data_IF_081133646659
#
_entry.id   IF_081133646659
#
_cell.length_a   1.000
_cell.length_b   1.000
_cell.length_c   1.000
_cell.angle_alpha   90.00
_cell.angle_beta   90.00
_cell.angle_gamma   90.00
#
_symmetry.space_group_name_H-M   'P 1'
#
loop_
_entity.id
_entity.type
_entity.pdbx_description
1 polymer ?
#
# COMPACT_ATOMS: atom_id res chain seq x y z
N UNK A 1 35.53 -28.17 -17.40
CA UNK A 1 35.52 -28.57 -16.24
C UNK A 1 34.63 -29.14 -15.14
N UNK A 2 33.71 -29.81 -15.63
CA UNK A 2 32.91 -30.90 -15.29
C UNK A 2 33.93 -32.32 -14.97
N UNK A 3 34.85 -33.08 -16.28
CA UNK A 3 35.53 -33.43 -16.39
C UNK A 3 37.14 -33.52 -15.58
N UNK A 4 37.18 -32.43 -15.34
CA UNK A 4 38.30 -32.01 -14.16
C UNK A 4 37.74 -32.29 -13.15
N UNK A 5 36.39 -32.11 -12.58
CA UNK A 5 35.72 -32.58 -11.27
C UNK A 5 36.03 -33.98 -11.01
N UNK A 6 35.44 -34.69 -11.95
CA UNK A 6 35.15 -36.04 -12.11
C UNK A 6 36.47 -37.01 -11.98
N UNK A 7 37.63 -36.27 -12.34
CA UNK A 7 39.28 -36.66 -12.30
C UNK A 7 39.38 -36.27 -11.22
N UNK A 8 39.54 -35.13 -10.11
CA UNK A 8 40.58 -34.58 -9.87
C UNK A 8 39.91 -33.77 -8.45
N UNK A 9 38.07 -34.30 -8.13
CA UNK A 9 37.28 -33.88 -6.92
C UNK A 9 37.61 -32.61 -6.74
N UNK A 10 38.05 -31.42 -7.38
CA UNK A 10 38.35 -30.13 -7.13
C UNK A 10 37.84 -29.30 -7.87
N UNK A 11 37.15 -28.08 -7.70
CA UNK A 11 36.76 -27.09 -8.63
C UNK A 11 36.91 -25.86 -8.14
N UNK A 12 37.10 -24.87 -8.88
CA UNK A 12 37.66 -23.08 -8.67
C UNK A 12 36.14 -22.40 -8.90
N UNK A 13 35.22 -22.21 -8.65
CA UNK A 13 34.52 -21.09 -9.31
C UNK A 13 34.34 -19.16 -9.28
N UNK A 14 35.25 -19.04 -8.86
CA UNK A 14 35.26 -17.81 -8.33
C UNK A 14 35.88 -16.97 -9.93
N UNK A 15 36.68 -17.60 -10.59
CA UNK A 15 36.91 -17.42 -11.89
C UNK A 15 35.84 -17.45 -12.87
N UNK A 16 34.57 -17.68 -12.81
CA UNK A 16 33.55 -18.23 -13.83
C UNK A 16 32.30 -17.65 -13.61
N UNK A 17 32.17 -16.56 -14.78
CA UNK A 17 31.06 -15.94 -14.66
C UNK A 17 29.89 -16.91 -14.30
N UNK A 18 28.35 -16.17 -13.34
CA UNK A 18 27.08 -17.15 -12.96
C UNK A 18 26.71 -17.84 -14.16
N UNK A 19 26.53 -17.21 -15.25
CA UNK A 19 25.61 -17.67 -16.46
C UNK A 19 26.29 -19.11 -16.71
N UNK A 20 27.54 -19.11 -16.81
CA UNK A 20 28.38 -20.35 -16.88
C UNK A 20 28.59 -21.68 -15.49
N UNK A 21 28.13 -20.84 -14.53
CA UNK A 21 28.12 -21.60 -13.23
C UNK A 21 26.75 -22.39 -13.17
N UNK A 22 26.11 -22.05 -13.91
CA UNK A 22 24.62 -22.46 -14.15
C UNK A 22 24.16 -23.15 -15.32
N UNK A 23 25.05 -23.03 -16.02
CA UNK A 23 25.33 -24.06 -17.28
C UNK A 23 25.98 -25.47 -17.01
N UNK A 24 26.75 -24.90 -15.70
CA UNK A 24 27.57 -26.57 -15.49
C UNK A 24 26.69 -27.02 -14.39
N UNK A 25 26.05 -26.10 -13.65
CA UNK A 25 24.92 -26.88 -12.54
C UNK A 25 23.80 -27.82 -13.57
N UNK A 26 23.22 -27.32 -14.35
CA UNK A 26 22.26 -28.19 -15.46
C UNK A 26 23.03 -29.69 -16.03
N UNK A 27 24.41 -28.99 -16.20
CA UNK A 27 25.32 -30.78 -17.10
C UNK A 27 25.85 -31.23 -16.05
N UNK A 28 24.97 -30.62 -14.64
CA UNK A 28 25.90 -31.76 -13.21
C UNK A 28 24.95 -32.44 -13.40
N UNK A 29 23.54 -31.98 -13.29
CA UNK A 29 22.08 -32.57 -13.10
C UNK A 29 22.11 -34.08 -14.13
N UNK A 30 22.41 -33.39 -15.44
CA UNK A 30 22.41 -34.12 -16.36
C UNK A 30 23.02 -35.76 -16.08
N UNK A 31 24.59 -35.27 -15.41
CA UNK A 31 25.71 -36.45 -15.12
C UNK A 31 25.13 -36.70 -13.88
N UNK A 32 24.10 -36.42 -13.61
CA UNK A 32 24.03 -37.01 -11.85
C UNK A 32 24.65 -37.17 -11.01
N UNK A 33 25.55 -35.90 -10.86
CA UNK A 33 26.85 -35.16 -9.60
C UNK A 33 26.21 -35.08 -8.58
N UNK A 34 25.45 -35.53 -7.51
CA UNK A 34 24.64 -35.28 -6.65
C UNK A 34 25.40 -34.04 -5.68
N UNK A 35 26.90 -34.63 -5.48
CA UNK A 35 27.87 -33.82 -4.58
C UNK A 35 27.73 -32.60 -5.42
N UNK A 36 28.16 -32.33 -6.43
CA UNK A 36 28.63 -31.07 -7.34
C UNK A 36 27.48 -30.21 -7.61
N UNK A 37 26.24 -30.85 -7.70
CA UNK A 37 24.75 -30.10 -7.58
C UNK A 37 24.29 -29.05 -6.24
N UNK A 38 24.71 -30.16 -5.17
CA UNK A 38 25.09 -29.31 -4.10
C UNK A 38 25.55 -28.35 -3.53
N UNK A 39 26.74 -28.61 -3.92
CA UNK A 39 28.26 -27.31 -3.66
C UNK A 39 27.49 -26.51 -4.70
N UNK A 40 27.44 -26.40 -6.08
CA UNK A 40 27.01 -25.49 -6.61
C UNK A 40 26.06 -24.43 -6.28
N UNK A 41 24.70 -25.07 -5.54
CA UNK A 41 23.54 -24.20 -5.18
C UNK A 41 23.79 -23.80 -3.93
N UNK A 42 24.51 -24.20 -3.26
CA UNK A 42 25.41 -23.72 -2.60
C UNK A 42 25.85 -22.25 -2.00
N UNK A 43 27.00 -22.45 -3.47
CA UNK A 43 27.77 -21.30 -3.31
C UNK A 43 26.87 -20.05 -4.34
N UNK A 44 26.10 -20.39 -5.37
CA UNK A 44 25.16 -19.83 -5.86
C UNK A 44 24.68 -18.66 -5.05
N UNK A 45 24.02 -19.23 -3.89
CA UNK A 45 22.68 -18.53 -3.02
C UNK A 45 24.19 -18.00 -1.67
N UNK A 46 25.48 -18.30 -1.49
CA UNK A 46 25.85 -17.52 -0.61
C UNK A 46 26.66 -16.58 -1.06
N UNK A 47 26.92 -16.53 -2.32
CA UNK A 47 28.38 -15.41 -2.78
C UNK A 47 27.66 -14.63 -4.27
N UNK A 48 26.53 -15.42 -5.08
CA UNK A 48 26.02 -14.34 -6.07
C UNK A 48 24.35 -13.96 -5.95
N UNK A 49 23.63 -13.77 -4.72
CA UNK A 49 22.66 -13.90 -4.44
C UNK A 49 22.08 -12.36 -5.08
N UNK A 50 22.65 -11.31 -5.11
CA UNK A 50 22.32 -9.91 -6.05
C UNK A 50 22.54 -10.52 -7.15
N UNK A 51 22.83 -11.09 -8.22
CA UNK A 51 22.86 -11.35 -9.51
C UNK A 51 21.97 -12.45 -9.61
N UNK A 52 21.18 -13.16 -8.92
CA UNK A 52 20.37 -14.12 -8.79
C UNK A 52 19.40 -13.28 -8.74
N UNK A 53 18.97 -12.28 -7.94
CA UNK A 53 17.72 -11.92 -7.79
C UNK A 53 17.31 -10.83 -8.84
N UNK A 54 18.26 -10.23 -9.54
CA UNK A 54 18.82 -9.15 -10.63
C UNK A 54 17.96 -9.89 -12.35
N UNK A 55 18.17 -11.56 -12.29
CA UNK A 55 18.23 -12.49 -12.99
C UNK A 55 17.22 -13.59 -12.64
N UNK A 56 16.56 -13.00 -11.90
CA UNK A 56 15.16 -14.16 -10.99
C UNK A 56 14.55 -15.13 -12.14
N UNK A 57 14.17 -14.79 -12.85
CA UNK A 57 13.60 -15.65 -14.25
C UNK A 57 14.47 -16.87 -14.63
N UNK A 58 15.39 -16.38 -14.96
CA UNK A 58 16.69 -17.55 -15.36
C UNK A 58 16.22 -18.72 -14.13
N UNK A 59 16.51 -18.33 -12.92
CA UNK A 59 16.83 -18.99 -11.64
C UNK A 59 16.02 -19.80 -11.84
N UNK A 60 14.71 -19.08 -11.39
CA UNK A 60 13.08 -19.72 -11.44
C UNK A 60 13.10 -20.79 -12.38
N UNK A 61 13.25 -20.30 -13.60
CA UNK A 61 13.04 -21.69 -14.93
C UNK A 61 13.96 -23.11 -14.67
N UNK A 62 15.48 -22.64 -14.28
CA UNK A 62 16.25 -23.75 -14.09
C UNK A 62 16.17 -24.52 -12.83
N UNK A 63 15.55 -23.66 -11.78
CA UNK A 63 15.79 -24.45 -10.22
C UNK A 63 14.11 -25.40 -10.73
N UNK A 64 13.02 -24.90 -11.53
CA UNK A 64 11.84 -25.42 -11.47
C UNK A 64 11.13 -26.48 -12.73
N UNK A 65 12.52 -26.63 -13.52
CA UNK A 65 12.45 -27.41 -14.97
C UNK A 65 13.44 -28.52 -14.42
N UNK A 66 13.77 -28.97 -12.83
CA UNK A 66 14.98 -29.86 -12.42
C UNK A 66 14.72 -30.15 -11.20
N UNK A 67 14.49 -31.31 -10.67
CA UNK A 67 13.95 -31.67 -9.59
C UNK A 67 14.87 -31.71 -8.82
N UNK A 68 15.94 -31.68 -9.14
CA UNK A 68 17.56 -32.15 -8.05
C UNK A 68 17.58 -30.25 -7.36
N UNK A 69 17.39 -29.07 -7.99
CA UNK A 69 17.46 -28.15 -7.57
C UNK A 69 16.78 -27.48 -6.30
N UNK A 70 16.75 -28.14 -5.14
CA UNK A 70 15.89 -27.82 -3.99
C UNK A 70 15.63 -26.70 -3.12
N UNK A 71 17.29 -26.26 -3.30
CA UNK A 71 17.64 -25.16 -2.30
C UNK A 71 17.38 -23.64 -2.97
N UNK A 72 18.01 -24.16 -4.75
CA UNK A 72 17.35 -22.74 -5.48
C UNK A 72 15.70 -22.80 -5.82
N UNK A 73 15.20 -24.07 -5.42
CA UNK A 73 13.52 -24.26 -5.35
C UNK A 73 13.32 -23.09 -3.98
N UNK A 74 13.76 -23.22 -2.69
CA UNK A 74 13.57 -23.12 -1.82
C UNK A 74 14.02 -21.42 -1.52
N UNK A 75 14.94 -21.16 -2.33
CA UNK A 75 15.73 -19.37 -2.59
C UNK A 75 14.61 -18.40 -3.30
N UNK A 76 14.09 -19.12 -4.70
CA UNK A 76 12.66 -18.78 -5.57
C UNK A 76 11.57 -18.32 -4.59
N UNK A 77 11.27 -19.59 -3.91
CA UNK A 77 9.94 -19.39 -3.38
C UNK A 77 9.63 -18.74 -1.97
N UNK A 78 10.90 -18.46 -1.42
CA UNK A 78 11.22 -17.56 -0.31
C UNK A 78 11.23 -15.96 -0.65
N UNK A 79 12.10 -16.13 -2.17
CA UNK A 79 12.22 -14.49 -2.20
C UNK A 79 11.20 -13.92 -3.20
N UNK A 80 10.00 -14.47 -3.42
CA UNK A 80 9.21 -14.57 -4.24
C UNK A 80 7.91 -13.72 -3.45
N UNK A 81 7.59 -14.76 -2.05
CA UNK A 81 6.86 -14.48 -0.48
C UNK A 81 7.47 -13.34 0.04
N UNK A 82 8.57 -13.10 0.37
CA UNK A 82 9.25 -12.02 0.95
C UNK A 82 9.76 -10.61 0.16
N UNK A 83 9.44 -10.26 -0.90
CA UNK A 83 10.17 -9.63 -1.93
C UNK A 83 9.73 -9.55 -3.34
N UNK A 84 8.09 -9.67 -3.42
CA UNK A 84 7.33 -9.89 -4.87
C UNK A 84 7.61 -8.63 -5.75
N UNK A 85 7.44 -7.21 -4.87
CA UNK A 85 8.13 -6.35 -5.54
C UNK A 85 9.36 -6.27 -6.64
N UNK A 86 10.38 -6.58 -5.75
CA UNK A 86 11.69 -7.22 -6.79
C UNK A 86 12.00 -7.80 -8.04
N UNK A 87 10.61 -9.00 -7.81
CA UNK A 87 10.70 -10.19 -8.66
C UNK A 87 10.11 -9.67 -10.18
N UNK A 88 9.23 -8.40 -9.87
CA UNK A 88 8.47 -7.58 -11.40
C UNK A 88 9.47 -7.03 -11.61
N UNK A 89 10.40 -6.21 -10.84
CA UNK A 89 11.50 -5.56 -11.28
C UNK A 89 12.57 -6.77 -12.08
N UNK A 90 12.76 -7.58 -11.87
CA UNK A 90 13.81 -8.29 -12.58
C UNK A 90 13.75 -8.38 -14.29
N UNK A 91 15.41 -8.29 -14.43
CA UNK A 91 15.61 -8.39 -15.89
C UNK A 91 14.69 -8.86 -16.87
N UNK A 92 14.42 -10.07 -16.32
CA UNK A 92 14.35 -11.33 -16.76
C UNK A 92 12.36 -11.22 -16.54
N UNK A 93 12.03 -10.78 -16.39
CA UNK A 93 10.46 -10.78 -16.06
C UNK A 93 9.84 -11.35 -16.87
N UNK A 94 10.14 -10.90 -17.83
CA UNK A 94 9.29 -11.69 -19.03
C UNK A 94 9.59 -13.19 -19.07
N UNK A 95 10.55 -13.54 -19.13
CA UNK A 95 11.10 -15.24 -19.05
C UNK A 95 10.46 -15.96 -18.13
N UNK A 96 9.39 -15.79 -17.25
CA UNK A 96 8.79 -16.55 -16.04
C UNK A 96 7.46 -17.09 -17.10
N UNK A 97 7.23 -18.09 -16.13
CA UNK A 97 6.31 -18.91 -16.83
C UNK A 97 4.72 -18.50 -16.33
N UNK A 98 3.72 -18.74 -17.28
CA UNK A 98 2.47 -18.64 -17.34
C UNK A 98 2.08 -19.04 -15.50
N UNK A 99 2.36 -20.06 -15.26
CA UNK A 99 1.99 -20.26 -13.84
C UNK A 99 2.71 -19.52 -12.68
N UNK A 100 4.38 -19.32 -13.10
CA UNK A 100 4.97 -18.48 -11.73
C UNK A 100 4.43 -17.11 -12.16
N UNK A 101 3.85 -16.52 -12.97
CA UNK A 101 3.55 -15.34 -13.01
C UNK A 101 2.09 -15.61 -12.72
N UNK A 102 1.08 -16.49 -12.60
CA UNK A 102 -0.28 -16.58 -11.38
C UNK A 102 0.13 -16.33 -10.75
N UNK A 103 1.09 -17.26 -9.66
CA UNK A 103 1.29 -17.44 -8.68
C UNK A 103 1.60 -16.45 -7.77
N UNK A 104 2.36 -14.98 -8.91
CA UNK A 104 3.22 -14.02 -8.02
C UNK A 104 1.72 -12.85 -8.02
N UNK A 105 1.12 -13.24 -9.00
CA UNK A 105 -0.39 -12.04 -9.17
C UNK A 105 -1.26 -12.72 -7.35
N UNK A 106 -1.46 -13.72 -7.35
CA UNK A 106 -2.23 -14.24 -6.28
C UNK A 106 -1.67 -13.87 -5.07
N UNK A 107 -0.15 -13.46 -5.18
CA UNK A 107 0.09 -13.66 -3.64
C UNK A 107 -0.37 -12.57 -2.32
N UNK A 108 -0.54 -13.02 -1.31
CA UNK A 108 -1.53 -12.15 0.02
C UNK A 108 -0.77 -10.92 -0.01
N UNK A 109 0.53 -10.86 0.26
CA UNK A 109 1.35 -9.87 0.65
C UNK A 109 1.81 -8.91 -0.98
N UNK A 110 1.39 -9.26 -1.63
CA UNK A 110 1.77 -8.12 -2.66
C UNK A 110 0.95 -6.99 -2.71
N UNK A 111 2.30 -5.68 -2.37
CA UNK A 111 1.79 -4.46 -2.10
C UNK A 111 2.05 -3.09 -3.51
N UNK A 112 2.41 -3.98 -4.15
CA UNK A 112 1.84 -3.42 -5.67
C UNK A 112 0.59 -2.78 -6.56
N UNK A 113 0.34 -1.87 -6.74
CA UNK A 113 -1.09 -0.82 -7.19
C UNK A 113 -1.46 -1.62 -8.69
N UNK A 114 -2.95 -2.01 -8.37
CA UNK A 114 -3.37 -2.94 -9.62
C UNK A 114 -2.96 -2.53 -11.31
N UNK A 115 -2.84 -1.18 -11.35
CA UNK A 115 -2.42 -0.54 -12.83
C UNK A 115 -0.92 -1.55 -12.99
N UNK A 116 -0.19 -1.14 -12.10
CA UNK A 116 1.39 -2.04 -12.27
C UNK A 116 1.33 -3.30 -12.40
N UNK A 117 0.41 -3.76 -11.54
CA UNK A 117 0.27 -5.56 -12.30
C UNK A 117 0.11 -5.70 -13.31
N UNK A 118 -0.86 -5.14 -13.86
CA UNK A 118 -1.38 -4.92 -15.53
C UNK A 118 -0.44 -4.73 -16.62
N UNK A 119 0.14 -3.37 -16.30
CA UNK A 119 1.49 -3.02 -17.34
C UNK A 119 2.44 -4.52 -16.90
N UNK A 120 2.58 -4.75 -15.69
CA UNK A 120 3.55 -6.06 -16.12
C UNK A 120 3.04 -7.32 -16.83
N UNK A 121 1.62 -7.64 -16.35
CA UNK A 121 1.23 -8.82 -17.33
C UNK A 121 0.75 -8.50 -18.48
N UNK A 122 0.66 -7.06 -19.14
CA UNK A 122 0.66 -6.63 -20.06
C UNK A 122 1.89 -6.90 -21.18
N UNK A 123 3.08 -6.27 -20.49
CA UNK A 123 4.55 -5.99 -20.79
C UNK A 123 4.84 -7.80 -20.94
N UNK A 124 4.59 -9.08 -20.18
CA UNK A 124 5.16 -9.98 -20.03
C UNK A 124 3.82 -10.77 -21.34
N UNK A 125 2.41 -10.82 -21.34
CA UNK A 125 2.01 -11.15 -22.65
C UNK A 125 2.18 -10.86 -23.86
N UNK A 126 3.11 -9.36 -24.51
CA UNK A 126 3.40 -9.13 -25.70
C UNK A 126 4.74 -9.62 -25.28
N UNK A 127 5.42 -9.84 -24.54
CA UNK A 127 7.08 -10.24 -24.69
C UNK A 127 6.64 -11.70 -25.32
N UNK A 128 5.94 -12.76 -25.49
CA UNK A 128 5.42 -14.06 -25.85
C UNK A 128 4.47 -13.82 -27.17
N UNK A 129 4.55 -12.78 -27.41
CA UNK A 129 3.58 -12.92 -28.58
C UNK A 129 5.23 -11.23 -29.81
N UNK A 130 6.37 -12.25 -30.57
CA UNK A 130 6.87 -11.10 -30.77
C UNK A 130 6.48 -10.64 -32.16
N UNK A 131 5.92 -11.12 -33.07
CA UNK A 131 4.83 -10.57 -33.99
C UNK A 131 4.31 -9.32 -33.94
N UNK A 132 3.77 -9.17 -31.95
CA UNK A 132 2.99 -7.97 -31.68
C UNK A 132 3.71 -6.36 -32.27
N UNK A 133 2.97 -5.54 -33.08
CA UNK A 133 3.43 -4.25 -33.35
C UNK A 133 3.62 -3.51 -32.20
N UNK A 134 4.83 -2.84 -32.18
CA UNK A 134 5.02 -1.90 -30.98
C UNK A 134 3.83 -1.10 -30.47
N UNK A 135 2.74 -0.65 -31.56
CA UNK A 135 1.62 0.37 -31.01
C UNK A 135 0.28 -0.61 -30.92
N UNK A 136 -0.36 -0.55 -30.09
CA UNK A 136 -1.30 -1.29 -29.92
C UNK A 136 -2.45 -0.56 -30.39
N UNK A 137 -2.20 0.74 -31.11
CA UNK A 137 -3.38 1.36 -31.86
C UNK A 137 -3.44 0.49 -33.51
N UNK A 138 -2.16 0.05 -33.83
CA UNK A 138 -1.83 -0.74 -35.14
C UNK A 138 -2.40 -2.70 -34.85
N UNK A 139 -2.98 -2.91 -33.74
CA UNK A 139 -2.88 -3.95 -33.65
C UNK A 139 -4.52 -4.80 -34.58
N UNK A 140 -4.19 -5.88 -35.24
CA UNK A 140 -5.46 -6.47 -36.08
C UNK A 140 -6.12 -7.21 -35.08
N UNK A 141 -6.86 -7.67 -35.92
CA UNK A 141 -7.67 -8.88 -34.73
C UNK A 141 -7.54 -9.81 -34.24
N UNK A 142 -6.53 -10.53 -35.63
CA UNK A 142 -5.68 -11.78 -34.44
C UNK A 142 -4.54 -11.12 -33.85
N UNK A 143 -3.84 -9.94 -33.96
CA UNK A 143 -2.91 -9.68 -32.86
C UNK A 143 -3.78 -9.77 -31.11
N UNK A 144 -4.86 -9.21 -31.38
CA UNK A 144 -5.90 -8.95 -30.27
C UNK A 144 -5.98 -10.46 -29.71
N UNK A 145 -6.44 -11.61 -30.62
CA UNK A 145 -6.59 -12.78 -30.45
C UNK A 145 -5.18 -13.28 -29.91
N UNK A 146 -4.14 -13.38 -30.64
CA UNK A 146 -3.12 -13.86 -29.84
C UNK A 146 -2.95 -13.55 -28.56
N UNK A 147 -2.71 -12.16 -28.47
CA UNK A 147 -2.76 -11.99 -26.80
C UNK A 147 -3.91 -11.90 -25.86
N UNK A 148 -4.73 -12.01 -26.37
CA UNK A 148 -5.99 -12.68 -25.58
C UNK A 148 -5.84 -14.10 -24.82
N UNK A 149 -5.34 -14.96 -25.81
CA UNK A 149 -5.17 -16.05 -25.67
C UNK A 149 -4.11 -16.59 -25.06
N UNK A 150 -3.02 -15.77 -24.44
CA UNK A 150 -1.38 -15.61 -24.06
C UNK A 150 -2.01 -15.42 -22.31
N UNK A 151 -3.18 -14.58 -22.66
CA UNK A 151 -3.24 -13.56 -21.22
C UNK A 151 -4.15 -13.93 -20.43
N UNK A 152 -5.32 -15.09 -20.72
CA UNK A 152 -6.95 -15.34 -20.64
C UNK A 152 -6.53 -16.23 -19.09
N UNK A 153 -5.74 -16.67 -19.01
CA UNK A 153 -5.64 -17.27 -17.60
C UNK A 153 -5.12 -16.06 -16.76
N UNK A 154 -4.05 -15.34 -16.99
CA UNK A 154 -3.97 -13.89 -15.49
C UNK A 154 -5.15 -13.26 -15.17
N UNK A 155 -5.81 -12.79 -16.42
CA UNK A 155 -6.60 -11.47 -16.53
C UNK A 155 -7.87 -11.77 -15.39
N UNK A 156 -8.12 -12.91 -14.88
CA UNK A 156 -9.05 -13.18 -14.11
C UNK A 156 -8.82 -12.61 -12.54
N UNK A 157 -7.17 -12.85 -12.05
CA UNK A 157 -6.59 -12.26 -10.59
C UNK A 157 -6.44 -10.99 -10.74
N UNK A 158 -6.88 -10.40 -12.05
CA UNK A 158 -6.74 -8.61 -11.75
C UNK A 158 -7.80 -8.16 -11.63
N UNK A 159 -8.20 -7.02 -10.27
CA UNK A 159 -8.80 -6.58 -9.73
C UNK A 159 -9.24 -5.11 -10.13
N UNK A 160 -9.30 -5.41 -11.86
CA UNK A 160 -9.86 -3.96 -12.64
C UNK A 160 -10.84 -3.20 -11.87
N UNK A 161 -11.72 -3.09 -11.07
CA UNK A 161 -12.31 -2.21 -10.27
C UNK A 161 -11.82 -1.58 -9.00
N UNK A 162 -10.54 -1.91 -8.60
CA UNK A 162 -9.64 -1.27 -7.80
C UNK A 162 -9.23 0.15 -8.99
N UNK A 163 -9.05 0.48 -10.40
CA UNK A 163 -8.57 1.18 -10.66
C UNK A 163 -9.19 2.53 -11.18
N UNK A 164 -8.38 3.54 -11.28
CA UNK A 164 -8.82 4.85 -11.49
C UNK A 164 -9.75 4.77 -12.79
N UNK A 165 -10.54 5.73 -13.54
CA UNK A 165 -10.98 5.94 -14.87
C UNK A 165 -9.67 6.20 -15.74
N UNK A 166 -8.75 7.10 -15.39
CA UNK A 166 -7.59 7.79 -15.77
C UNK A 166 -6.79 5.92 -16.31
N UNK A 167 -6.71 5.66 -15.67
CA UNK A 167 -6.01 3.94 -15.46
C UNK A 167 -6.54 3.13 -16.18
N UNK A 168 -8.00 3.40 -16.40
CA UNK A 168 -8.37 2.12 -16.82
C UNK A 168 -8.61 2.78 -18.49
N UNK A 169 -8.85 4.04 -18.60
CA UNK A 169 -9.22 4.71 -20.08
C UNK A 169 -7.55 4.68 -20.90
N UNK A 170 -6.34 4.97 -20.12
CA UNK A 170 -5.50 5.18 -20.52
C UNK A 170 -4.56 3.50 -20.59
N UNK A 171 -4.52 2.47 -19.95
CA UNK A 171 -3.85 1.72 -19.71
C UNK A 171 -4.63 0.42 -20.00
N UNK A 172 -6.29 0.51 -19.65
CA UNK A 172 -7.00 -0.81 -19.50
C UNK A 172 -7.57 -0.97 -20.95
N UNK A 173 -8.76 0.06 -21.25
CA UNK A 173 -9.31 -0.03 -22.18
C UNK A 173 -8.78 -0.09 -23.50
N UNK A 174 -7.60 0.48 -23.96
CA UNK A 174 -7.02 0.25 -25.29
C UNK A 174 -6.88 -1.47 -25.91
N UNK A 175 -6.75 -2.04 -24.45
CA UNK A 175 -6.75 -3.65 -24.75
C UNK A 175 -7.98 -3.90 -24.47
N UNK A 176 -9.25 -3.49 -24.61
CA UNK A 176 -10.55 -3.70 -23.95
C UNK A 176 -11.05 -5.34 -24.60
N UNK A 177 -10.02 -5.23 -25.94
CA UNK A 177 -10.50 -6.30 -27.07
C UNK A 177 -10.07 -7.98 -26.16
N UNK A 178 -9.05 -7.87 -25.29
CA UNK A 178 -8.51 -8.99 -24.48
C UNK A 178 -9.07 -9.64 -23.44
N UNK A 179 -9.71 -8.50 -22.46
CA UNK A 179 -10.61 -8.86 -21.37
C UNK A 179 -12.19 -9.40 -22.41
N UNK A 180 -12.36 -10.68 -21.56
CA UNK A 180 -13.38 -11.34 -21.39
C UNK A 180 -14.59 -10.59 -21.15
N UNK A 181 -15.88 -10.85 -21.83
CA UNK A 181 -17.02 -9.92 -22.79
C UNK A 181 -17.57 -9.65 -21.17
N UNK A 182 -18.06 -10.68 -20.41
CA UNK A 182 -18.92 -10.47 -19.20
C UNK A 182 -17.72 -9.20 -18.42
N UNK A 183 -16.61 -9.54 -18.23
CA UNK A 183 -16.15 -8.85 -17.23
C UNK A 183 -15.75 -7.52 -17.87
N UNK A 184 -15.64 -7.49 -18.91
CA UNK A 184 -15.53 -6.14 -19.82
C UNK A 184 -16.77 -5.46 -19.57
N UNK A 185 -17.96 -5.62 -19.91
CA UNK A 185 -19.30 -4.94 -19.79
C UNK A 185 -19.46 -4.93 -18.45
N UNK A 186 -18.99 -5.60 -17.53
CA UNK A 186 -19.28 -5.19 -15.76
C UNK A 186 -17.93 -4.05 -15.59
N UNK A 187 -17.47 -3.84 -15.48
CA UNK A 187 -15.94 -3.23 -15.77
C UNK A 187 -16.34 -1.80 -16.58
N UNK A 188 -16.37 -1.53 -17.67
CA UNK A 188 -17.35 -0.34 -18.40
C UNK A 188 -18.34 0.30 -17.64
N UNK A 189 -19.31 -0.86 -16.84
CA UNK A 189 -20.59 -0.53 -16.41
C UNK A 189 -19.90 0.22 -14.92
N UNK A 190 -19.50 0.08 -14.44
CA UNK A 190 -18.43 0.30 -13.34
C UNK A 190 -17.77 1.85 -12.96
N UNK A 191 -17.33 2.00 -14.59
CA UNK A 191 -17.14 3.15 -14.81
C UNK A 191 -17.85 4.17 -15.21
N UNK A 192 -18.74 3.64 -16.28
CA UNK A 192 -19.68 4.49 -16.32
C UNK A 192 -21.31 5.15 -15.88
N UNK A 193 -21.78 4.33 -14.99
CA UNK A 193 -22.78 4.78 -13.89
C UNK A 193 -22.21 5.09 -12.58
N UNK A 194 -20.82 5.32 -12.61
CA UNK A 194 -20.34 6.48 -11.62
C UNK A 194 -21.19 7.62 -12.11
N UNK A 195 -21.65 8.24 -11.30
CA UNK A 195 -22.65 9.59 -11.46
C UNK A 195 -21.67 10.55 -12.21
N UNK A 196 -21.66 11.80 -13.37
CA UNK A 196 -21.11 12.22 -13.87
C UNK A 196 -20.65 13.53 -12.62
N UNK A 197 -20.23 13.32 -11.99
CA UNK A 197 -19.33 14.02 -11.06
C UNK A 197 -17.62 14.27 -10.44
N UNK A 198 -17.11 13.59 -12.14
CA UNK A 198 -15.65 13.51 -11.74
C UNK A 198 -15.29 14.89 -12.99
N UNK A 199 -15.35 15.53 -13.25
CA UNK A 199 -14.48 16.52 -13.83
C UNK A 199 -13.32 16.30 -13.23
N UNK A 200 -12.40 15.92 -14.06
CA UNK A 200 -10.47 16.25 -14.15
C UNK A 200 -10.47 17.08 -13.27
N UNK A 201 -9.71 16.91 -12.18
CA UNK A 201 -8.73 17.93 -11.60
C UNK A 201 -7.93 17.70 -12.36
N UNK A 202 -7.71 18.62 -13.61
CA UNK A 202 -6.25 18.75 -14.69
C UNK A 202 -5.50 19.51 -14.02
N UNK A 203 -3.97 19.29 -13.95
CA UNK A 203 -3.00 20.20 -13.92
C UNK A 203 -2.49 20.33 -12.05
N UNK A 204 -1.34 19.00 -11.96
CA UNK A 204 -0.80 19.48 -11.48
C UNK A 204 0.19 18.13 -11.34
N UNK A 205 0.72 17.82 -11.80
CA UNK A 205 1.65 15.85 -12.26
C UNK A 205 3.02 16.64 -12.67
N UNK A 206 3.58 17.42 -11.80
CA UNK A 206 5.08 17.40 -11.88
C UNK A 206 5.70 17.35 -10.31
N UNK A 207 4.79 17.19 -9.30
CA UNK A 207 5.14 16.97 -7.68
C UNK A 207 4.89 16.12 -7.11
N UNK A 208 3.45 14.97 -7.13
CA UNK A 208 2.87 14.23 -6.59
C UNK A 208 3.98 12.77 -6.47
N UNK A 209 5.44 13.01 -6.31
CA UNK A 209 5.76 11.84 -6.12
C UNK A 209 6.19 11.53 -4.29
N UNK A 210 5.76 12.38 -3.74
CA UNK A 210 5.78 13.45 -2.15
C UNK A 210 4.44 12.62 -1.34
N UNK A 211 3.07 12.05 -1.64
CA UNK A 211 1.93 12.51 -0.87
C UNK A 211 2.08 11.17 -0.29
N UNK A 212 2.52 9.63 0.10
CA UNK A 212 1.98 8.84 1.05
C UNK A 212 1.74 9.66 2.53
N UNK A 213 0.77 9.34 3.31
CA UNK A 213 0.24 9.96 4.72
C UNK A 213 1.04 8.94 5.16
N UNK A 214 2.35 9.30 6.27
CA UNK A 214 2.95 8.35 7.38
C UNK A 214 1.60 8.26 8.02
N UNK A 215 0.66 7.51 8.16
CA UNK A 215 -0.24 6.81 8.93
C UNK A 215 -0.18 5.47 9.27
N UNK A 216 0.00 5.20 10.43
CA UNK A 216 -0.61 3.75 11.35
C UNK A 216 -1.98 3.24 11.06
N UNK A 217 -2.91 4.33 11.62
CA UNK A 217 -4.21 4.16 12.26
C UNK A 217 -5.25 4.59 10.46
N UNK A 218 -4.81 5.27 9.54
CA UNK A 218 -6.04 5.59 8.75
C UNK A 218 -5.03 5.29 7.16
N UNK A 219 -5.72 5.43 6.45
CA UNK A 219 -5.43 5.35 4.30
C UNK A 219 -5.42 6.64 4.10
N UNK A 220 -4.83 6.81 2.86
CA UNK A 220 -5.02 8.31 2.30
C UNK A 220 -6.48 8.72 1.82
N UNK A 221 -7.20 7.35 1.82
CA UNK A 221 -8.35 7.69 1.59
C UNK A 221 -8.79 8.27 2.57
N UNK A 222 -8.86 8.41 3.67
CA UNK A 222 -9.19 8.94 5.55
C UNK A 222 -8.78 10.14 5.07
N UNK A 223 -7.50 10.16 4.56
CA UNK A 223 -7.03 12.20 4.97
C UNK A 223 -7.33 12.65 3.53
N UNK A 224 -8.19 12.21 2.73
CA UNK A 224 -8.79 12.85 1.35
C UNK A 224 -10.13 13.32 1.68
N UNK A 225 -10.54 12.52 2.93
CA UNK A 225 -12.21 12.72 3.57
C UNK A 225 -12.11 14.06 4.50
N UNK A 226 -11.22 13.83 4.99
CA UNK A 226 -10.71 14.56 6.43
C UNK A 226 -10.66 16.37 5.42
N UNK A 227 -9.56 16.33 4.93
CA UNK A 227 -9.37 17.14 3.90
C UNK A 227 -10.81 17.97 3.50
N UNK A 228 -11.66 17.37 3.13
CA UNK A 228 -13.05 17.62 2.55
C UNK A 228 -13.44 18.42 3.82
N UNK A 229 -13.65 17.89 4.90
CA UNK A 229 -13.98 18.06 6.22
C UNK A 229 -13.70 19.68 6.50
N UNK A 230 -12.55 19.64 6.23
CA UNK A 230 -11.96 20.96 6.74
C UNK A 230 -12.01 21.75 5.63
N UNK A 231 -12.22 22.31 4.64
CA UNK A 231 -12.57 22.90 3.35
C UNK A 231 -13.90 23.48 3.26
N UNK A 232 -15.07 22.71 4.42
CA UNK A 232 -16.27 22.21 4.23
C UNK A 232 -16.97 22.39 2.71
N UNK A 233 -16.12 21.37 1.73
CA UNK A 233 -16.55 21.51 0.76
C UNK A 233 -16.58 20.11 0.29
N UNK A 234 -17.38 19.74 -0.85
CA UNK A 234 -17.46 18.35 -1.76
C UNK A 234 -16.32 18.28 -2.26
N UNK A 235 -16.00 19.39 -3.14
CA UNK A 235 -14.36 19.59 -3.91
C UNK A 235 -13.33 19.90 -2.80
N UNK A 236 -12.32 19.35 -2.97
CA UNK A 236 -11.08 19.56 -2.14
C UNK A 236 -9.81 20.09 -3.55
N UNK A 237 -10.34 21.70 -3.74
CA UNK A 237 -9.29 22.62 -4.53
C UNK A 237 -8.00 22.81 -3.90
N UNK A 238 -7.94 22.47 -2.80
CA UNK A 238 -6.99 22.90 -1.47
C UNK A 238 -6.60 21.68 -1.26
N UNK A 239 -4.52 21.47 -1.29
CA UNK A 239 -4.42 20.47 -1.32
C UNK A 239 -3.09 20.46 -0.21
N UNK A 240 -3.65 19.68 1.30
CA UNK A 240 -3.15 19.79 2.60
C UNK A 240 -1.79 18.31 2.53
N UNK A 241 -1.10 18.85 3.19
CA UNK A 241 0.34 18.11 3.65
C UNK A 241 -0.39 17.28 5.17
N UNK A 242 -0.23 16.33 4.87
CA UNK A 242 -0.63 15.97 6.54
C UNK A 242 0.76 15.70 6.99
N UNK A 243 1.40 16.27 8.14
CA UNK A 243 2.70 16.21 8.64
C UNK A 243 2.65 16.18 10.18
N UNK A 244 3.08 14.44 9.89
CA UNK A 244 3.00 13.37 11.14
C UNK A 244 4.01 14.11 12.61
N UNK A 245 3.38 15.05 13.46
CA UNK A 245 4.39 15.58 14.27
C UNK A 245 4.16 15.06 15.83
N UNK A 246 3.30 14.24 16.23
CA UNK A 246 3.64 13.27 17.30
C UNK A 246 2.85 11.25 16.94
N UNK A 247 3.40 10.31 17.12
CA UNK A 247 3.09 8.79 17.22
C UNK A 247 2.93 8.59 18.57
N UNK A 248 1.96 8.04 19.20
CA UNK A 248 2.41 7.27 20.76
C UNK A 248 3.08 6.23 20.62
N UNK A 249 3.53 5.50 19.54
CA UNK A 249 4.25 4.51 19.55
C UNK A 249 5.70 5.01 19.18
N UNK A 250 5.94 6.26 18.61
CA UNK A 250 7.34 6.62 18.48
C UNK A 250 7.74 7.47 19.72
N UNK A 251 6.75 8.37 20.35
CA UNK A 251 7.05 9.01 21.14
C UNK A 251 6.61 9.45 22.64
N UNK A 252 5.75 8.52 22.48
CA UNK A 252 4.96 8.12 24.39
C UNK A 252 3.42 8.44 24.18
N UNK A 253 2.56 7.88 25.53
CA UNK A 253 1.59 7.86 24.95
C UNK A 253 1.10 9.02 26.67
N UNK A 254 1.37 10.15 27.09
CA UNK A 254 1.39 10.83 27.96
C UNK A 254 0.91 12.03 27.82
N UNK A 255 -0.23 12.99 28.29
CA UNK A 255 -0.08 14.69 28.47
C UNK A 255 1.14 15.28 28.23
N UNK A 256 1.75 15.17 28.90
CA UNK A 256 3.16 15.76 29.20
C UNK A 256 3.90 15.58 27.61
N UNK A 257 4.01 14.76 26.60
CA UNK A 257 4.28 14.57 25.88
C UNK A 257 3.88 15.31 24.45
N UNK A 258 2.12 15.13 24.51
CA UNK A 258 1.07 16.13 23.59
C UNK A 258 1.49 17.37 23.98
N UNK A 259 1.65 18.28 24.95
CA UNK A 259 2.35 19.40 25.29
C UNK A 259 3.71 19.43 24.85
N UNK A 260 4.61 19.08 25.18
CA UNK A 260 6.12 18.84 24.37
C UNK A 260 6.10 19.62 23.24
N UNK A 261 5.24 18.78 22.21
CA UNK A 261 5.03 18.59 20.91
C UNK A 261 4.13 19.19 20.06
N UNK A 262 3.16 19.59 20.85
CA UNK A 262 1.86 19.96 20.02
C UNK A 262 1.29 21.61 20.54
N UNK A 263 1.68 22.04 22.09
CA UNK A 263 1.52 23.27 22.32
C UNK A 263 2.43 23.90 21.34
N UNK A 264 1.32 25.46 21.50
CA UNK A 264 1.70 26.65 20.02
C UNK A 264 1.13 25.58 18.72
N UNK A 265 1.12 24.55 18.19
CA UNK A 265 0.65 23.91 16.84
C UNK A 265 -1.07 24.60 16.80
N UNK A 266 -1.23 25.25 16.15
CA UNK A 266 -2.44 25.14 15.23
C UNK A 266 -2.98 24.12 13.53
N UNK A 267 -4.02 24.26 13.63
CA UNK A 267 -4.37 23.27 12.39
C UNK A 267 -3.90 21.58 12.74
N UNK A 268 -4.22 21.53 13.12
CA UNK A 268 -4.00 19.76 13.90
C UNK A 268 -4.80 18.88 13.89
N UNK A 269 -5.14 17.52 12.92
CA UNK A 269 -5.49 16.88 13.27
C UNK A 269 -4.79 15.95 14.31
N UNK A 270 -6.02 15.02 15.17
CA UNK A 270 -6.33 14.14 16.04
C UNK A 270 -6.43 12.95 15.93
N UNK A 271 -5.50 11.43 15.19
CA UNK A 271 -6.15 10.16 14.99
C UNK A 271 -6.05 9.28 16.55
N UNK A 272 -7.01 8.58 16.92
CA UNK A 272 -7.24 7.66 17.99
C UNK A 272 -7.84 6.53 17.71
N UNK A 273 -6.93 5.10 17.57
CA UNK A 273 -6.76 4.20 17.45
C UNK A 273 -7.27 3.61 18.93
N UNK A 274 -8.83 2.96 18.95
CA UNK A 274 -9.61 2.66 20.30
C UNK A 274 -9.08 1.02 20.54
N UNK A 275 -7.93 1.03 21.97
CA UNK A 275 -7.97 -0.52 22.69
C UNK A 275 -8.88 -1.79 22.26
N UNK A 276 -8.69 -2.47 21.75
CA UNK A 276 -9.34 -4.14 21.56
C UNK A 276 -10.50 -4.01 20.78
N UNK A 277 -10.84 -2.81 19.73
CA UNK A 277 -11.31 -2.54 19.01
C UNK A 277 -10.80 -2.16 17.64
N UNK A 278 -12.03 -2.05 16.16
CA UNK A 278 -11.72 -1.59 15.34
C UNK A 278 -12.22 0.05 15.04
N UNK A 279 -12.30 0.30 15.91
CA UNK A 279 -12.95 2.10 15.85
C UNK A 279 -11.69 2.62 15.75
N UNK A 280 -11.86 3.70 15.29
CA UNK A 280 -11.38 4.95 15.26
C UNK A 280 -11.69 5.94 15.55
N UNK A 281 -11.42 6.84 16.42
CA UNK A 281 -11.71 8.39 16.97
C UNK A 281 -10.71 9.44 16.37
N UNK A 282 -11.80 10.67 16.31
CA UNK A 282 -10.52 11.84 16.30
C UNK A 282 -11.23 13.19 15.98
N UNK A 283 -10.18 14.46 16.03
CA UNK A 283 -10.74 15.92 16.09
C UNK A 283 -9.62 16.58 15.57
N UNK A 284 -10.01 17.40 14.69
CA UNK A 284 -9.91 18.66 14.02
C UNK A 284 -9.73 19.98 14.69
N UNK A 285 -8.39 20.43 15.21
CA UNK A 285 -8.08 21.93 16.35
C UNK A 285 -7.38 22.78 14.70
N UNK A 286 -8.29 23.87 14.90
CA UNK A 286 -8.00 24.81 13.89
C UNK A 286 -6.93 25.90 14.76
N UNK A 287 -6.69 26.04 15.88
CA UNK A 287 -6.43 27.00 16.55
C UNK A 287 -5.43 26.54 17.57
N UNK A 288 -4.95 27.26 18.42
CA UNK A 288 -3.37 27.14 18.78
C UNK A 288 -3.76 25.82 19.69
N UNK A 289 -2.86 25.28 20.43
CA UNK A 289 -2.79 24.22 21.69
C UNK A 289 -2.46 24.65 22.54
N UNK A 290 -2.72 24.73 23.75
CA UNK A 290 -1.69 25.21 25.11
C UNK A 290 -2.30 24.62 26.38
N UNK A 291 -1.60 24.80 27.23
CA UNK A 291 -2.06 24.40 28.64
C UNK A 291 -2.02 25.21 29.71
N UNK A 292 -3.11 26.30 29.59
CA UNK A 292 -3.46 27.30 30.40
C UNK A 292 -4.56 27.01 31.14
N UNK A 293 -5.40 25.97 30.70
CA UNK A 293 -6.82 25.68 31.59
C UNK A 293 -7.84 26.84 30.89
N UNK A 294 -7.65 27.13 29.20
CA UNK A 294 -8.35 28.13 28.74
C UNK A 294 -9.41 27.03 27.93
N UNK A 295 -10.60 27.31 27.67
CA UNK A 295 -11.68 27.00 26.47
C UNK A 295 -10.91 27.42 24.87
N UNK A 296 -11.12 27.14 23.97
CA UNK A 296 -10.73 27.47 22.96
C UNK A 296 -11.87 27.26 21.94
N UNK A 297 -11.93 28.95 21.35
CA UNK A 297 -13.15 29.43 21.18
C UNK A 297 -13.09 29.07 19.53
N UNK A 298 -13.76 28.16 19.04
CA UNK A 298 -13.83 28.59 16.98
C UNK A 298 -15.12 27.71 16.62
N UNK A 299 -15.50 27.94 15.50
CA UNK A 299 -16.23 27.21 14.90
C UNK A 299 -16.00 26.39 13.20
N UNK A 300 -15.02 25.76 13.61
CA UNK A 300 -14.10 25.05 12.77
C UNK A 300 -13.77 24.12 12.69
N UNK A 301 -13.70 23.63 14.56
CA UNK A 301 -13.35 22.32 14.67
C UNK A 301 -14.15 21.44 14.29
N UNK A 302 -14.33 19.78 14.64
CA UNK A 302 -15.00 19.02 14.06
C UNK A 302 -14.64 17.56 14.92
N UNK A 303 -15.41 16.93 15.29
CA UNK A 303 -14.89 15.36 15.58
C UNK A 303 -15.33 14.73 14.95
N UNK A 304 -14.65 13.07 14.90
CA UNK A 304 -15.39 12.33 13.75
C UNK A 304 -15.00 10.86 14.61
N UNK A 305 -15.91 9.70 13.37
CA UNK A 305 -15.67 8.46 14.03
C UNK A 305 -15.57 7.65 12.44
N UNK A 306 -14.59 6.73 12.64
CA UNK A 306 -14.68 5.59 11.81
C UNK A 306 -14.60 4.03 12.31
N UNK A 307 -15.64 3.53 11.50
CA UNK A 307 -15.75 2.05 12.23
C UNK A 307 -14.49 0.95 11.99
N UNK A 308 -13.90 1.40 10.72
CA UNK A 308 -12.66 0.49 10.94
C UNK A 308 -11.74 1.28 9.71
N UNK A 309 -10.63 0.65 9.51
CA UNK A 309 -9.34 1.64 8.78
C UNK A 309 -9.91 0.97 7.04
N UNK A 310 -10.65 -0.10 6.99
CA UNK A 310 -10.53 -0.53 5.34
C UNK A 310 -11.65 0.03 4.67
N UNK A 311 -12.76 0.80 5.40
CA UNK A 311 -13.74 1.56 5.11
C UNK A 311 -13.89 3.04 5.45
N UNK A 312 -13.93 4.14 4.37
CA UNK A 312 -14.58 5.43 5.03
C UNK A 312 -16.28 5.88 4.96
N UNK A 313 -16.93 4.88 4.60
CA UNK A 313 -18.65 5.27 4.17
C UNK A 313 -19.35 4.79 5.13
N UNK A 314 -18.44 4.56 6.54
CA UNK A 314 -19.40 4.08 8.17
C UNK A 314 -18.54 4.76 8.82
N UNK A 315 -18.77 6.54 8.40
CA UNK A 315 -18.05 7.17 8.90
C UNK A 315 -19.13 8.29 10.02
N UNK A 316 -18.79 9.02 10.81
CA UNK A 316 -19.72 9.79 11.42
C UNK A 316 -18.71 11.17 11.68
N UNK A 317 -18.93 12.47 11.19
CA UNK A 317 -18.60 13.82 10.85
C UNK A 317 -19.81 14.27 12.24
N UNK A 318 -18.96 14.85 13.86
CA UNK A 318 -19.16 15.93 13.99
C UNK A 318 -18.97 17.42 14.21
N UNK A 319 -20.12 18.41 14.11
CA UNK A 319 -19.12 19.37 14.12
C UNK A 319 -20.05 20.17 14.97
N UNK A 320 -18.85 21.44 15.66
CA UNK A 320 -19.19 22.68 16.88
C UNK A 320 -20.56 23.06 16.80
N UNK A 321 -21.19 23.11 17.88
CA UNK A 321 -22.68 23.65 18.05
C UNK A 321 -22.35 24.97 19.20
N UNK A 322 -21.36 24.41 20.53
CA UNK A 322 -20.92 25.62 21.05
C UNK A 322 -19.51 25.84 21.23
N UNK A 323 -19.28 27.31 20.04
CA UNK A 323 -18.34 27.65 19.57
C UNK A 323 -16.85 27.83 21.06
N UNK A 324 -17.70 28.27 21.92
CA UNK A 324 -17.26 28.49 23.45
C UNK A 324 -16.38 27.40 24.14
N UNK A 325 -17.14 26.20 23.49
CA UNK A 325 -16.65 24.82 24.11
C UNK A 325 -15.80 23.78 23.03
N UNK A 326 -15.72 24.74 21.90
CA UNK A 326 -15.14 23.64 21.37
C UNK A 326 -14.11 22.33 21.42
N UNK A 327 -13.00 23.34 22.14
CA UNK A 327 -11.34 22.58 22.74
C UNK A 327 -11.05 23.06 24.07
N UNK A 328 -10.61 22.52 24.72
CA UNK A 328 -9.89 22.93 26.28
C UNK A 328 -8.39 22.49 26.55
N UNK A 329 -7.51 23.12 27.00
CA UNK A 329 -6.41 23.00 27.30
C UNK A 329 -5.93 22.89 28.35
N UNK A 330 -6.37 21.54 29.02
CA UNK A 330 -6.14 21.41 29.78
C UNK A 330 -4.42 20.91 29.87
N UNK A 331 -3.83 20.87 31.17
CA UNK A 331 -2.32 20.68 31.10
C UNK A 331 -2.12 19.24 31.77
N UNK A 332 -3.24 18.36 32.49
CA UNK A 332 -3.24 17.00 32.41
C UNK A 332 -4.16 16.26 31.33
N UNK A 333 -4.11 16.63 30.32
CA UNK A 333 -4.50 15.54 29.34
C UNK A 333 -3.65 15.58 27.65
N UNK A 334 -3.89 14.92 27.47
CA UNK A 334 -4.00 14.92 25.83
C UNK A 334 -4.61 16.01 25.21
N UNK A 335 -5.30 15.81 23.76
CA UNK A 335 -6.29 16.27 23.18
C UNK A 335 -7.50 16.70 23.39
N UNK A 336 -8.03 17.43 23.76
CA UNK A 336 -9.68 17.72 24.43
C UNK A 336 -10.74 18.58 23.46
N UNK A 337 -11.47 17.87 22.77
CA UNK A 337 -12.58 18.10 22.48
C UNK A 337 -14.20 18.38 22.68
N UNK A 338 -14.55 19.43 23.05
CA UNK A 338 -15.91 20.00 23.80
C UNK A 338 -15.64 19.36 25.58
N UNK A 339 -16.55 19.26 25.86
CA UNK A 339 -16.78 19.08 27.25
C UNK A 339 -17.07 17.67 27.20
N UNK A 340 -15.99 17.08 26.69
CA UNK A 340 -16.31 14.95 26.72
C UNK A 340 -16.44 14.77 25.68
N UNK A 341 -16.79 15.23 24.77
CA UNK A 341 -17.00 14.78 23.19
C UNK A 341 -15.83 14.31 22.28
N UNK A 342 -14.68 14.24 22.86
CA UNK A 342 -13.04 13.38 23.20
C UNK A 342 -12.14 13.95 23.71
N UNK A 343 -12.07 13.22 24.73
CA UNK A 343 -11.10 13.54 25.99
C UNK A 343 -10.12 12.10 25.73
N UNK A 344 -8.63 12.62 25.64
CA UNK A 344 -7.52 11.64 25.73
C UNK A 344 -7.24 12.21 27.13
N UNK A 345 -7.01 10.99 27.98
CA UNK A 345 -6.77 11.09 29.85
C UNK A 345 -6.54 10.23 30.24
N UNK A 346 -5.58 10.13 30.95
CA UNK A 346 -5.19 8.78 32.07
C UNK A 346 -3.66 9.02 31.68
N UNK A 347 -2.59 8.32 32.58
CA UNK A 347 -1.25 8.41 32.84
C UNK A 347 -0.48 7.22 32.07
N UNK A 348 -1.82 6.50 32.05
CA UNK A 348 -1.42 4.45 31.06
C UNK A 348 -1.46 4.32 29.66
N UNK A 349 -1.16 5.01 28.71
CA UNK A 349 -1.81 4.86 27.24
C UNK A 349 -3.72 5.43 27.20
N UNK A 350 -3.63 6.81 27.70
CA UNK A 350 -4.35 7.60 28.14
C UNK A 350 -6.26 6.57 28.32
N UNK A 351 -5.46 6.01 28.95
CA UNK A 351 -6.86 4.35 29.98
C UNK A 351 -7.96 4.98 29.85
N UNK A 352 -8.16 6.09 30.68
CA UNK A 352 -9.53 6.98 31.37
C UNK A 352 -9.71 7.95 30.48
N UNK A 353 -9.88 7.38 28.66
CA UNK A 353 -10.18 8.76 27.80
C UNK A 353 -11.76 8.46 27.73
N UNK A 354 -12.27 9.52 27.62
CA UNK A 354 -13.80 10.17 27.43
C UNK A 354 -14.27 10.36 26.22
N UNK A 355 -15.23 9.71 25.74
CA UNK A 355 -16.15 10.34 24.40
C UNK A 355 -17.78 10.35 24.37
N UNK A 356 -18.24 11.39 25.08
CA UNK A 356 -19.37 10.92 25.60
C UNK A 356 -20.34 12.40 24.62
N UNK A 357 -21.82 12.02 24.67
CA UNK A 357 -22.44 13.17 23.86
C UNK A 357 -22.86 14.33 24.73
N UNK A 358 -22.01 15.21 24.78
CA UNK A 358 -22.16 16.66 25.68
C UNK A 358 -22.56 17.75 25.16
N UNK A 359 -23.32 17.58 23.90
CA UNK A 359 -23.78 18.94 23.12
C UNK A 359 -23.21 19.68 22.58
N UNK A 360 -21.66 19.83 22.73
CA UNK A 360 -20.55 20.91 22.30
C UNK A 360 -20.72 20.81 20.75
N UNK A 361 -20.61 19.37 20.29
CA UNK A 361 -20.26 19.08 18.60
C UNK A 361 -22.02 18.58 18.25
N UNK A 362 -22.14 18.60 17.28
CA UNK A 362 -23.87 18.26 16.79
C UNK A 362 -24.38 16.45 16.71
N UNK A 363 -23.35 15.40 17.19
CA UNK A 363 -23.63 14.36 16.93
C UNK A 363 -22.32 13.53 17.92
N UNK A 364 -23.18 12.44 18.67
CA UNK A 364 -22.31 11.46 19.40
C UNK A 364 -21.57 10.66 18.23
N UNK A 365 -20.10 10.78 18.14
CA UNK A 365 -19.52 10.35 17.50
C UNK A 365 -18.95 8.64 18.31
N UNK A 366 -19.32 8.22 19.11
CA UNK A 366 -19.28 6.90 19.73
C UNK A 366 -20.55 6.30 20.15
N UNK A 367 -20.78 5.20 20.18
CA UNK A 367 -21.79 4.54 20.50
C UNK A 367 -21.39 3.84 21.72
N UNK A 368 -20.19 3.54 22.02
CA UNK A 368 -20.12 2.63 23.43
C UNK A 368 -20.23 3.39 24.42
N UNK A 369 -20.34 2.99 25.55
CA UNK A 369 -20.78 4.20 26.65
C UNK A 369 -19.17 3.60 27.76
N UNK A 370 -18.78 4.58 28.17
CA UNK A 370 -17.69 4.60 29.60
C UNK A 370 -16.38 4.93 28.94
N UNK A 371 -15.19 4.70 30.05
CA UNK A 371 -13.72 5.19 30.00
C UNK A 371 -13.04 3.93 28.11
N UNK A 372 -12.32 4.84 27.43
CA UNK A 372 -11.67 3.85 26.51
C UNK A 372 -10.07 3.99 26.59
N UNK A 373 -9.54 2.72 26.66
CA UNK A 373 -8.15 2.71 26.40
C UNK A 373 -7.25 3.33 24.86
N UNK A 374 -6.51 3.79 24.76
CA UNK A 374 -5.86 4.00 23.52
C UNK A 374 -4.72 2.60 23.16
N UNK A 375 -5.32 2.21 21.90
CA UNK A 375 -3.54 1.58 21.43
C UNK A 375 -2.44 1.85 20.56
N UNK A 376 -3.15 2.64 19.59
CA UNK A 376 -2.25 4.10 18.71
C UNK A 376 -2.81 5.57 18.81
N UNK A 377 -2.14 6.32 18.91
CA UNK A 377 -2.79 7.63 18.31
C UNK A 377 -1.71 8.54 17.64
N UNK A 378 -1.98 9.43 16.75
CA UNK A 378 -1.17 10.15 15.65
C UNK A 378 -2.16 11.44 15.55
N UNK A 379 -0.67 12.86 15.59
CA UNK A 379 -0.93 13.90 15.37
C UNK A 379 -0.87 14.49 14.64
N UNK A 380 -1.44 14.80 13.17
CA UNK A 380 -0.54 15.47 12.22
C UNK A 380 -1.00 17.32 12.32
N UNK A 381 -0.21 17.52 11.81
CA UNK A 381 -0.02 19.40 11.40
C UNK A 381 -0.11 19.59 9.96
N UNK A 382 -1.49 19.99 10.15
CA UNK A 382 -1.86 20.57 8.48
C UNK A 382 -1.83 21.70 7.81
N UNK A 383 -0.55 21.25 6.58
CA UNK A 383 -0.07 22.55 6.74
C UNK A 383 -0.84 22.58 5.14
N UNK A 384 -1.01 23.60 4.02
CA UNK A 384 -1.74 24.01 3.00
C UNK A 384 -0.77 24.34 2.05
N UNK A 385 -0.48 23.77 0.96
CA UNK A 385 0.06 23.83 -0.38
C UNK A 385 -0.57 24.85 -0.94
#
# INVERSE_FOLDING_TARGET
MILRYIYGGRLSLEEYDTSDIIKILIASSELNLQELITHLQSFLIENKKSWMEQNFGLIYKTSFENNSFSKLQNFCTEFMSKEPEKVFNSIDFTSLSENSLISLIQHDSLQINVVQVWEHVLKWGIAQNPELPSDPSNYSKDNFNSLKNTLQKCIPFINFFNLSHKEFSNKVYPYKKIIPKDLRENIIKHFIDQPHYKIEQETITKEISLRSIDSRIITIQHAELISKWIDRSETTDKMYEFKLILRGSRDGFSPSKFHEICDNQSHTITIVKVKGSNEILGGYNPIIWKSDGSWGVTEDSFVFSFKNKENIENHILSRVIDKELATYNNFTNGPVFGDGDLELYGNNCYDQSICIDDMSYDKAIREAVGCFSVEEYEIFQIIKD
#
